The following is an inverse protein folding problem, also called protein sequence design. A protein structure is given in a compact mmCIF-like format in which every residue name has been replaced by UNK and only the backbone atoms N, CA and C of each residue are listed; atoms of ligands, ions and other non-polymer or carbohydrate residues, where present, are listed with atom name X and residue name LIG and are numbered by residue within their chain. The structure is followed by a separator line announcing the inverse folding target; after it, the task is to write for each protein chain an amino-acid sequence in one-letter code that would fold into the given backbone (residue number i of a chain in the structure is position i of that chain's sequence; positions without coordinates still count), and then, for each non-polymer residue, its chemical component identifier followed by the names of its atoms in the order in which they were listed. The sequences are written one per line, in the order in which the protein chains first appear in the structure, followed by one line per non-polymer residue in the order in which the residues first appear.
data_IF_031383450959
#
_entry.id   IF_031383450959
#
_cell.length_a   1.000
_cell.length_b   1.000
_cell.length_c   1.000
_cell.angle_alpha   90.00
_cell.angle_beta   90.00
_cell.angle_gamma   90.00
#
_symmetry.space_group_name_H-M   'P 1'
#
loop_
_entity.id
_entity.type
_entity.pdbx_description
1 polymer ?
#
# COMPACT_ATOMS: atom_id res chain seq x y z
N UNK A 1 9.29 12.64 2.25
CA UNK A 1 8.78 11.83 1.68
C UNK A 1 8.01 10.17 1.64
N UNK A 2 8.81 9.93 0.38
CA UNK A 2 9.23 8.77 1.31
C UNK A 2 8.80 7.46 2.57
N UNK A 3 9.82 8.17 3.51
CA UNK A 3 9.68 7.15 4.39
C UNK A 3 8.31 7.72 5.73
N UNK A 4 7.64 9.09 5.09
CA UNK A 4 6.39 9.06 5.49
C UNK A 4 5.43 8.06 4.90
N UNK A 5 5.33 8.04 3.82
CA UNK A 5 4.74 7.46 2.68
C UNK A 5 4.26 6.10 3.22
N UNK A 6 5.69 5.81 3.94
CA UNK A 6 6.23 4.36 3.97
C UNK A 6 5.26 3.81 5.68
N UNK A 7 5.49 4.85 6.60
CA UNK A 7 5.44 4.74 7.53
C UNK A 7 3.17 4.35 7.96
N UNK A 8 2.71 5.65 6.97
CA UNK A 8 1.59 5.47 6.52
C UNK A 8 1.28 4.24 6.24
N UNK A 9 1.94 4.02 4.92
CA UNK A 9 1.23 2.36 4.60
C UNK A 9 1.44 1.77 5.08
N UNK A 10 2.24 1.28 6.30
CA UNK A 10 2.62 0.30 7.40
C UNK A 10 1.22 0.64 8.50
N UNK A 11 0.98 1.40 8.73
CA UNK A 11 0.00 1.92 9.50
C UNK A 11 -1.66 1.59 9.13
N UNK A 12 -1.61 1.63 7.62
CA UNK A 12 -2.77 0.88 6.89
C UNK A 12 -3.25 -0.59 7.00
N UNK A 13 -2.24 -1.12 6.74
CA UNK A 13 -1.84 -2.58 7.03
C UNK A 13 -2.17 -2.94 8.36
N UNK A 14 -1.71 -2.30 9.44
CA UNK A 14 -1.72 -2.19 10.80
C UNK A 14 -3.90 -2.20 11.36
N UNK A 15 -4.05 -1.50 10.49
CA UNK A 15 -5.64 -0.89 10.65
C UNK A 15 -6.52 -2.09 9.90
N UNK A 16 -5.66 -2.58 8.59
CA UNK A 16 -6.21 -3.64 8.29
C UNK A 16 -6.75 -4.97 9.02
N UNK A 17 -5.79 -5.50 9.51
CA UNK A 17 -5.38 -6.23 10.18
C UNK A 17 -6.14 -6.47 11.60
N UNK A 18 -6.18 -5.13 12.49
CA UNK A 18 -7.06 -5.24 13.38
C UNK A 18 -7.99 -5.07 13.34
N UNK A 19 -9.03 -4.81 12.09
CA UNK A 19 -10.51 -4.78 12.11
C UNK A 19 -10.85 -6.26 11.12
N UNK A 20 -10.14 -6.83 10.33
CA UNK A 20 -10.42 -8.46 9.85
C UNK A 20 -10.45 -9.65 11.20
N UNK A 21 -9.71 -9.24 11.49
CA UNK A 21 -8.80 -10.66 12.91
C UNK A 21 -10.43 -10.96 13.89
N UNK A 22 -11.31 -9.87 13.93
CA UNK A 22 -12.25 -10.29 14.78
C UNK A 22 -13.54 -10.95 14.02
N UNK A 23 -13.33 -10.38 12.72
CA UNK A 23 -14.61 -10.90 11.46
C UNK A 23 -13.89 -12.09 11.55
N UNK A 24 -12.73 -12.85 11.53
CA UNK A 24 -12.27 -13.61 11.08
C UNK A 24 -12.29 -14.79 12.42
N UNK A 25 -12.32 -14.06 13.45
CA UNK A 25 -12.61 -14.90 15.30
C UNK A 25 -13.96 -15.30 15.57
N UNK A 26 -14.88 -14.70 15.35
CA UNK A 26 -16.01 -14.58 15.54
C UNK A 26 -17.16 -15.52 14.99
N UNK A 27 -16.57 -15.24 13.42
CA UNK A 27 -17.42 -15.71 12.26
C UNK A 27 -17.28 -16.22 11.45
N UNK A 28 -15.67 -17.52 11.93
CA UNK A 28 -15.15 -18.19 10.55
C UNK A 28 -16.14 -18.95 9.23
N UNK A 29 -17.36 -19.75 9.79
CA UNK A 29 -18.17 -20.22 8.77
C UNK A 29 -19.25 -19.03 7.87
N UNK A 30 -19.30 -17.80 8.48
CA UNK A 30 -20.31 -17.18 8.33
C UNK A 30 -19.84 -15.76 7.41
N UNK A 31 -18.63 -15.72 6.90
CA UNK A 31 -18.44 -15.12 6.12
C UNK A 31 -18.63 -14.68 4.81
N UNK A 32 -19.50 -13.99 4.32
CA UNK A 32 -20.37 -13.85 3.36
C UNK A 32 -19.29 -13.07 1.90
N UNK A 33 -19.09 -14.06 1.42
CA UNK A 33 -17.96 -14.07 0.24
C UNK A 33 -17.87 -12.92 -0.66
N UNK A 34 -19.29 -11.93 -1.37
CA UNK A 34 -19.70 -10.92 -1.29
C UNK A 34 -18.85 -9.75 -0.78
N UNK A 35 -19.55 -9.77 0.66
CA UNK A 35 -19.10 -8.65 1.08
C UNK A 35 -17.52 -8.80 1.53
N UNK A 36 -16.90 -10.03 1.51
CA UNK A 36 -15.28 -9.97 1.49
C UNK A 36 -14.72 -9.33 0.32
N UNK A 37 -15.58 -9.42 -0.96
CA UNK A 37 -15.10 -9.42 -2.16
C UNK A 37 -14.80 -7.91 -2.06
N UNK A 38 -16.01 -6.91 -2.31
CA UNK A 38 -16.06 -5.68 -1.74
C UNK A 38 -15.23 -5.10 -1.13
N UNK A 39 -15.23 -5.54 0.05
CA UNK A 39 -14.00 -5.33 1.02
C UNK A 39 -12.61 -5.38 0.58
N UNK A 40 -12.03 -6.69 -0.09
CA UNK A 40 -11.00 -6.83 -0.98
C UNK A 40 -10.61 -6.06 -1.70
N UNK A 41 -11.72 -5.51 -2.82
CA UNK A 41 -11.53 -4.46 -4.04
C UNK A 41 -10.75 -3.12 -3.34
N UNK A 42 -11.81 -2.40 -2.01
CA UNK A 42 -11.81 -1.68 -1.62
C UNK A 42 -10.39 -1.43 -0.55
N UNK A 43 -10.47 -2.33 -0.26
CA UNK A 43 -8.27 -2.73 0.87
C UNK A 43 -7.43 -2.43 -0.48
N UNK A 44 -7.88 -3.46 -1.27
CA UNK A 44 -6.81 -3.67 -2.74
C UNK A 44 -6.62 -2.41 -3.42
N UNK A 45 -7.61 -1.48 -3.68
CA UNK A 45 -7.81 -0.24 -4.68
C UNK A 45 -6.45 1.03 -3.76
N UNK A 46 -6.75 0.77 -2.85
CA UNK A 46 -5.98 1.85 -1.76
C UNK A 46 -4.51 1.46 -1.57
N UNK A 47 -3.87 0.06 -1.27
CA UNK A 47 -3.19 -0.40 -0.98
C UNK A 47 -2.19 -0.93 -2.11
N UNK A 48 -2.98 -0.59 -3.24
CA UNK A 48 -2.22 -0.39 -4.70
C UNK A 48 -1.99 1.15 -4.85
N UNK A 49 -2.42 2.06 -4.62
CA UNK A 49 -1.96 3.20 -4.38
C UNK A 49 -1.12 3.49 -3.83
N UNK A 50 -0.84 2.85 -2.41
CA UNK A 50 0.43 2.90 -1.36
C UNK A 50 1.84 2.50 -2.51
N UNK A 51 1.55 1.22 -2.76
CA UNK A 51 2.59 0.73 -3.55
C UNK A 51 3.22 1.67 -4.67
N UNK A 52 2.05 1.88 -5.74
CA UNK A 52 2.31 2.82 -6.41
C UNK A 52 3.23 4.06 -5.91
N UNK A 53 3.15 5.00 -4.91
CA UNK A 53 3.53 6.04 -4.57
C UNK A 53 4.78 5.36 -3.71
N UNK A 54 5.29 4.70 -3.04
CA UNK A 54 6.41 4.09 -2.69
C UNK A 54 7.19 3.57 -3.57
N UNK A 55 6.84 3.21 -4.59
CA UNK A 55 7.51 2.68 -5.65
C UNK A 55 8.27 4.06 -6.43
N UNK A 56 7.40 5.15 -6.71
CA UNK A 56 7.88 6.03 -7.28
C UNK A 56 8.52 6.78 -6.40
N UNK A 57 8.39 7.25 -5.28
CA UNK A 57 9.21 7.87 -4.24
C UNK A 57 10.36 6.35 -3.81
N UNK A 58 10.49 5.87 -3.94
CA UNK A 58 11.63 5.01 -4.04
C UNK A 58 12.66 5.48 -5.29
N UNK A 59 12.16 4.94 -6.26
CA UNK A 59 12.69 5.57 -7.73
C UNK A 59 13.41 6.81 -7.40
N UNK A 60 12.65 8.05 -7.38
CA UNK A 60 13.50 9.23 -7.07
C UNK A 60 14.27 9.56 -6.04
N UNK A 61 13.79 8.96 -4.77
CA UNK A 61 14.62 9.36 -3.59
C UNK A 61 16.52 8.23 -3.73
N UNK A 62 16.27 7.30 -4.74
CA UNK A 62 17.27 5.95 -4.89
C UNK A 62 18.10 5.88 -5.87
N UNK A 63 17.14 6.15 -6.90
CA UNK A 63 17.38 6.60 -7.79
C UNK A 63 18.35 7.72 -8.41
N UNK A 64 19.81 7.90 -7.90
CA UNK A 64 20.35 8.93 -8.65
C UNK A 64 20.35 8.91 -10.35
N UNK A 65 19.57 10.26 -11.01
CA UNK A 65 19.78 10.37 -12.25
C UNK A 65 21.56 9.78 -12.41
N UNK A 66 21.19 9.39 -13.87
CA UNK A 66 22.39 8.98 -14.45
C UNK A 66 23.21 10.35 -14.38
N UNK A 67 24.28 11.11 -13.27
CA UNK A 67 25.06 12.10 -13.78
C UNK A 67 26.11 11.81 -15.27
N UNK A 68 25.19 12.44 -15.99
CA UNK A 68 25.58 12.06 -17.57
C UNK A 68 25.23 13.01 -18.90
N UNK A 69 24.78 13.82 -18.78
CA UNK A 69 23.84 14.64 -19.97
C UNK A 69 24.21 16.02 -19.28
N UNK A 70 25.27 16.72 -19.19
CA UNK A 70 25.39 17.43 -19.18
C UNK A 70 25.64 18.34 -21.03
N UNK A 71 24.92 19.62 -21.48
CA UNK A 71 24.74 19.81 -22.25
C UNK A 71 26.11 20.31 -23.04
N UNK A 72 26.82 19.22 -24.04
CA UNK A 72 27.35 20.24 -24.86
C UNK A 72 27.59 21.23 -25.70
N UNK A 73 27.89 22.58 -24.87
CA UNK A 73 28.12 23.79 -25.61
C UNK A 73 28.69 23.47 -27.40
#
# INVERSE_FOLDING_TARGET
LYLVMLAVFVAWIGVIFVWLLPIVLENPDTIDPMLTLIAGLGVGGISQFFILVLKDGWQFYFRKKPQGEQPSE
#
